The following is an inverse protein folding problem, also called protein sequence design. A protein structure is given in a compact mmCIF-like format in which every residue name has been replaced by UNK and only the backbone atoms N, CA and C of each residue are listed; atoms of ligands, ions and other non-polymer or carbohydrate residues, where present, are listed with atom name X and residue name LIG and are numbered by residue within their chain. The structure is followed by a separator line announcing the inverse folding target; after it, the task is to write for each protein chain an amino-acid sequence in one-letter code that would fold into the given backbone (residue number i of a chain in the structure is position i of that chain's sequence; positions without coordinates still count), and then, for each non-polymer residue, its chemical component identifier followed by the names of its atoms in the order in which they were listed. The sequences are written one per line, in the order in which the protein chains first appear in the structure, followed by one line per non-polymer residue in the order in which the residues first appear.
data_IF_446952447540
#
_entry.id   IF_446952447540
#
_cell.length_a   1.000
_cell.length_b   1.000
_cell.length_c   1.000
_cell.angle_alpha   90.00
_cell.angle_beta   90.00
_cell.angle_gamma   90.00
#
_symmetry.space_group_name_H-M   'P 1'
#
loop_
_entity.id
_entity.type
_entity.pdbx_description
1 polymer ?
#
# COMPACT_ATOMS: atom_id res chain seq x y z
N UNK A 1 -35.62 5.07 -3.97
CA UNK A 1 -34.47 5.28 -4.83
C UNK A 1 -33.55 4.15 -3.74
N UNK A 2 -32.44 3.32 -4.39
CA UNK A 2 -31.86 2.40 -3.30
C UNK A 2 -30.50 3.65 -3.13
N UNK A 3 -30.10 3.82 -1.94
CA UNK A 3 -28.84 4.78 -1.59
C UNK A 3 -27.92 3.82 -1.43
N UNK A 4 -27.11 4.97 -2.96
CA UNK A 4 -25.79 4.59 -3.23
C UNK A 4 -24.84 4.52 -1.82
N UNK A 5 -24.19 3.39 -2.31
CA UNK A 5 -22.42 3.17 -1.63
C UNK A 5 -21.84 3.41 -1.76
N UNK A 6 -20.80 3.73 -0.70
CA UNK A 6 -19.54 4.32 -0.97
C UNK A 6 -19.08 3.14 -2.07
N UNK A 7 -18.46 2.13 -1.66
CA UNK A 7 -18.67 1.04 -2.76
C UNK A 7 -18.94 1.37 -3.90
N UNK A 8 -20.07 1.23 -4.23
CA UNK A 8 -20.36 1.70 -5.49
C UNK A 8 -19.92 2.77 -6.16
N UNK A 9 -19.62 4.01 -5.45
CA UNK A 9 -19.43 5.18 -6.08
C UNK A 9 -17.59 4.92 -6.02
N UNK A 10 -17.12 4.24 -5.62
CA UNK A 10 -15.53 3.90 -5.78
C UNK A 10 -15.18 2.79 -7.12
N UNK A 11 -15.93 1.52 -7.23
CA UNK A 11 -15.99 0.80 -8.10
C UNK A 11 -16.59 2.03 -9.71
N UNK A 12 -17.36 2.61 -9.72
CA UNK A 12 -17.86 3.69 -10.79
C UNK A 12 -16.58 4.67 -10.94
N UNK A 13 -16.29 5.34 -9.59
CA UNK A 13 -15.29 6.63 -10.14
C UNK A 13 -13.29 5.25 -10.63
N UNK A 14 -12.76 4.13 -10.51
CA UNK A 14 -12.25 3.63 -11.24
C UNK A 14 -12.62 2.93 -12.31
N UNK A 15 -13.67 2.91 -12.65
CA UNK A 15 -14.20 2.58 -14.36
C UNK A 15 -14.10 3.85 -15.22
N UNK A 16 -14.56 5.02 -14.26
CA UNK A 16 -14.31 6.42 -15.00
C UNK A 16 -12.55 6.85 -15.03
N UNK A 17 -12.38 6.47 -14.26
CA UNK A 17 -10.44 6.87 -14.30
C UNK A 17 -9.53 5.81 -15.30
N UNK A 18 -10.22 4.54 -15.54
CA UNK A 18 -9.56 3.95 -16.35
C UNK A 18 -10.23 4.08 -17.89
N UNK A 19 -11.23 4.83 -18.26
CA UNK A 19 -11.59 5.34 -19.38
C UNK A 19 -11.24 6.60 -19.99
N UNK A 20 -11.27 7.72 -18.86
CA UNK A 20 -10.78 9.14 -19.23
C UNK A 20 -9.01 9.32 -18.62
N UNK A 21 -8.74 8.50 -17.84
CA UNK A 21 -7.64 9.53 -16.72
C UNK A 21 -8.18 10.86 -15.86
N UNK A 22 -6.90 10.64 -15.27
CA UNK A 22 -7.27 11.35 -13.83
C UNK A 22 -8.03 12.70 -14.43
N UNK A 23 -6.88 13.75 -15.37
CA UNK A 23 -6.75 15.08 -15.80
C UNK A 23 -8.60 15.15 -16.36
N UNK A 24 -9.16 14.08 -17.44
CA UNK A 24 -10.30 14.57 -17.87
C UNK A 24 -11.62 14.01 -16.68
N UNK A 25 -11.37 12.84 -15.80
CA UNK A 25 -12.12 12.70 -14.98
C UNK A 25 -12.99 13.27 -14.24
N UNK A 26 -14.53 13.52 -14.20
CA UNK A 26 -15.09 14.34 -13.41
C UNK A 26 -16.24 13.61 -12.56
N UNK A 27 -16.40 14.34 -11.41
CA UNK A 27 -17.64 13.81 -10.50
C UNK A 27 -19.28 13.85 -11.63
N UNK A 28 -19.40 14.30 -11.99
CA UNK A 28 -20.34 14.04 -13.11
C UNK A 28 -20.24 13.26 -14.30
N UNK A 29 -19.28 12.90 -14.20
CA UNK A 29 -18.90 11.19 -15.03
C UNK A 29 -19.41 10.18 -14.18
N UNK A 30 -18.89 10.61 -12.94
CA UNK A 30 -19.17 9.35 -11.73
C UNK A 30 -20.94 9.51 -11.68
N UNK A 31 -21.33 10.54 -11.00
CA UNK A 31 -23.19 10.71 -11.28
C UNK A 31 -23.45 9.88 -12.47
N UNK A 32 -23.03 10.55 -13.83
CA UNK A 32 -23.78 9.51 -14.79
C UNK A 32 -23.94 8.09 -14.96
N UNK A 33 -22.55 7.58 -14.55
CA UNK A 33 -22.41 6.12 -14.63
C UNK A 33 -22.96 5.21 -13.40
N UNK A 34 -23.36 5.86 -12.16
CA UNK A 34 -24.15 5.45 -11.05
C UNK A 34 -25.77 5.47 -11.31
N UNK A 35 -26.24 6.46 -12.48
CA UNK A 35 -27.42 7.03 -13.14
C UNK A 35 -27.90 7.84 -12.01
N UNK A 36 -26.96 8.44 -11.23
CA UNK A 36 -27.60 9.46 -10.26
C UNK A 36 -27.37 11.15 -10.87
N UNK A 37 -28.24 11.96 -10.05
CA UNK A 37 -27.71 13.53 -10.24
C UNK A 37 -26.50 13.33 -9.61
N UNK A 38 -25.71 14.92 -10.22
CA UNK A 38 -24.41 15.15 -9.72
C UNK A 38 -24.38 15.86 -8.49
N UNK A 39 -25.83 16.40 -8.04
CA UNK A 39 -26.18 17.04 -6.75
C UNK A 39 -26.05 15.97 -5.41
N UNK A 40 -26.28 15.00 -5.90
CA UNK A 40 -26.40 13.54 -5.35
C UNK A 40 -25.15 13.38 -4.69
N UNK A 41 -24.69 13.11 -5.84
CA UNK A 41 -22.60 12.95 -5.34
C UNK A 41 -22.17 13.96 -4.52
N UNK A 42 -22.25 15.34 -5.21
CA UNK A 42 -21.85 16.15 -3.89
C UNK A 42 -22.46 16.29 -2.71
N UNK A 43 -23.57 15.51 -2.44
CA UNK A 43 -23.60 15.32 -0.77
C UNK A 43 -22.76 14.34 -0.14
N UNK A 44 -21.80 13.67 -0.73
CA UNK A 44 -20.68 12.66 -0.26
C UNK A 44 -19.33 13.30 -0.24
N UNK A 45 -19.13 13.98 -1.59
CA UNK A 45 -18.30 14.79 -1.83
C UNK A 45 -18.03 15.77 -2.20
N UNK A 46 -16.88 16.81 -1.66
CA UNK A 46 -16.82 18.35 -1.59
C UNK A 46 -17.18 18.59 -3.16
N UNK A 47 -15.94 17.63 -3.55
CA UNK A 47 -15.04 17.99 -5.01
C UNK A 47 -14.66 16.44 -5.82
N UNK A 48 -14.33 16.88 -7.04
CA UNK A 48 -13.17 15.16 -7.42
C UNK A 48 -12.57 14.70 -6.66
N UNK A 49 -11.81 15.66 -6.34
CA UNK A 49 -10.29 15.58 -5.49
C UNK A 49 -10.25 15.10 -4.37
N UNK A 50 -11.54 15.57 -3.65
CA UNK A 50 -11.78 15.18 -2.19
C UNK A 50 -12.41 13.12 -2.71
N UNK A 51 -13.14 13.18 -3.58
CA UNK A 51 -13.49 11.90 -3.71
C UNK A 51 -12.32 10.77 -4.35
N UNK A 52 -11.46 10.92 -5.26
CA UNK A 52 -10.06 10.16 -5.55
C UNK A 52 -9.58 10.05 -4.35
N UNK A 53 -9.00 10.99 -3.42
CA UNK A 53 -8.47 10.97 -2.33
C UNK A 53 -9.06 9.97 -1.05
N UNK A 54 -10.07 9.85 -0.94
CA UNK A 54 -10.87 9.00 -0.29
C UNK A 54 -10.87 7.97 -0.83
N UNK A 55 -11.15 7.42 -1.80
CA UNK A 55 -11.02 6.25 -2.49
C UNK A 55 -9.71 5.62 -2.77
N UNK A 56 -8.79 6.25 -3.30
CA UNK A 56 -7.14 5.93 -3.00
C UNK A 56 -6.85 5.47 -1.36
N UNK A 57 -7.03 5.85 -0.50
CA UNK A 57 -6.86 5.45 0.77
C UNK A 57 -7.57 4.32 1.14
N UNK A 58 -9.04 4.08 0.87
CA UNK A 58 -9.29 2.91 1.54
C UNK A 58 -9.01 1.71 0.32
N UNK A 59 -8.92 1.77 -0.77
CA UNK A 59 -8.08 0.99 -1.81
C UNK A 59 -6.95 0.63 -1.03
N UNK A 60 -5.91 1.87 -1.22
CA UNK A 60 -4.71 1.06 -0.41
C UNK A 60 -5.07 0.41 1.29
N UNK A 61 -5.85 0.84 2.02
CA UNK A 61 -6.50 0.15 2.99
C UNK A 61 -6.64 -1.56 2.53
N UNK A 62 -7.44 -1.91 1.83
CA UNK A 62 -8.12 -3.00 1.27
C UNK A 62 -6.47 -3.72 1.12
N UNK A 63 -5.45 -3.05 -0.37
CA UNK A 63 -4.53 -3.78 -0.32
C UNK A 63 -3.39 -4.25 0.85
N UNK A 64 -3.59 -3.14 1.92
CA UNK A 64 -2.45 -3.29 3.21
C UNK A 64 -2.68 -4.02 4.23
N UNK A 65 -4.23 -4.07 4.51
CA UNK A 65 -4.98 -4.34 6.23
C UNK A 65 -4.80 -6.13 5.98
N UNK A 66 -4.84 -6.79 5.12
CA UNK A 66 -4.14 -8.59 5.18
C UNK A 66 -2.86 -8.88 5.73
N UNK A 67 -2.24 -7.56 5.05
CA UNK A 67 -0.53 -7.70 5.73
C UNK A 67 -0.38 -7.40 7.05
N UNK A 68 -0.60 -6.16 7.24
CA UNK A 68 -1.21 -5.35 8.38
C UNK A 68 -1.14 -6.87 9.77
N UNK A 69 -2.72 -7.70 9.36
CA UNK A 69 -3.07 -8.72 10.25
C UNK A 69 -2.28 -9.71 10.05
N UNK A 70 -1.68 -10.15 9.44
CA UNK A 70 -0.60 -11.71 9.37
C UNK A 70 0.90 -10.89 10.15
N UNK A 71 1.26 -9.60 10.82
CA UNK A 71 2.29 -9.49 11.00
C UNK A 71 1.86 -9.83 12.81
N UNK A 72 1.81 -11.41 13.62
CA UNK A 72 1.94 -11.99 14.56
C UNK A 72 3.30 -11.92 14.85
N UNK A 73 3.54 -12.11 16.31
CA UNK A 73 4.27 -12.61 17.31
C UNK A 73 4.60 -13.72 16.82
N UNK A 74 5.81 -14.58 16.38
CA UNK A 74 6.08 -15.76 16.49
C UNK A 74 7.22 -16.05 17.99
N UNK A 75 7.37 -17.26 17.89
CA UNK A 75 8.59 -18.32 18.78
C UNK A 75 9.48 -17.41 17.97
N UNK A 76 11.09 -17.22 19.20
CA UNK A 76 11.65 -16.55 19.03
C UNK A 76 12.79 -17.44 17.51
N UNK A 77 12.66 -18.82 17.32
CA UNK A 77 13.60 -19.21 16.74
C UNK A 77 12.64 -19.16 15.06
N UNK A 78 11.31 -18.93 14.92
CA UNK A 78 10.69 -18.32 13.96
C UNK A 78 10.55 -16.91 13.38
N UNK A 79 11.21 -16.22 13.70
CA UNK A 79 10.74 -14.53 13.58
C UNK A 79 11.72 -14.28 12.31
N UNK A 80 13.03 -14.83 12.42
CA UNK A 80 13.54 -14.17 10.71
C UNK A 80 12.88 -14.94 9.49
N UNK A 81 12.44 -16.22 9.46
CA UNK A 81 11.66 -16.83 9.08
C UNK A 81 10.43 -16.31 8.61
N UNK A 82 9.42 -15.43 9.72
CA UNK A 82 8.22 -14.93 9.71
C UNK A 82 8.51 -13.42 8.81
N UNK A 83 9.82 -12.66 9.19
CA UNK A 83 10.11 -11.56 8.81
C UNK A 83 10.03 -11.69 7.64
N UNK A 84 10.64 -12.51 6.96
CA UNK A 84 11.07 -12.88 5.25
C UNK A 84 9.88 -12.87 4.56
N UNK A 85 8.88 -14.08 5.22
CA UNK A 85 7.37 -14.42 4.55
C UNK A 85 6.22 -13.46 4.56
N UNK A 86 6.84 -12.58 5.94
CA UNK A 86 5.53 -10.91 5.61
C UNK A 86 6.16 -9.46 4.61
N UNK A 87 7.30 -9.70 4.28
CA UNK A 87 7.57 -8.48 3.88
C UNK A 87 7.57 -9.24 2.29
N UNK A 88 7.68 -10.51 2.36
CA UNK A 88 7.51 -11.20 0.91
C UNK A 88 6.31 -11.17 0.07
N UNK A 89 5.43 -11.71 1.46
CA UNK A 89 3.71 -11.04 1.27
C UNK A 89 3.49 -9.45 1.16
N UNK A 90 3.97 -8.80 1.74
CA UNK A 90 3.98 -7.18 1.63
C UNK A 90 4.30 -6.98 0.22
N UNK A 91 5.89 -7.31 -0.54
CA UNK A 91 5.64 -7.17 -2.06
C UNK A 91 5.41 -7.49 -2.88
N UNK A 92 4.87 -8.64 -3.12
CA UNK A 92 3.99 -9.45 -4.17
C UNK A 92 2.27 -8.97 -3.80
N UNK A 93 1.90 -9.11 -2.69
CA UNK A 93 0.62 -8.58 -2.80
C UNK A 93 0.53 -6.88 -3.42
N UNK A 94 1.47 -6.05 -3.07
CA UNK A 94 1.77 -4.65 -3.31
C UNK A 94 1.54 -4.71 -5.44
N UNK A 95 2.49 -5.38 -5.46
CA UNK A 95 3.04 -5.93 -6.56
C UNK A 95 1.74 -6.35 -8.21
N UNK A 96 1.34 -7.03 -7.32
CA UNK A 96 -0.23 -8.14 -8.03
C UNK A 96 -1.63 -6.84 -7.58
N UNK A 97 -1.64 -5.98 -7.06
CA UNK A 97 -2.57 -4.99 -6.81
C UNK A 97 -2.51 -3.81 -7.58
N UNK A 98 -1.84 -3.23 -7.98
CA UNK A 98 -1.00 -2.27 -8.86
C UNK A 98 -0.82 -2.72 -10.07
N UNK A 99 -0.27 -3.66 -10.83
CA UNK A 99 -0.50 -4.43 -11.63
C UNK A 99 -2.12 -4.55 -12.42
N UNK A 100 -3.22 -5.11 -11.37
CA UNK A 100 -4.19 -5.28 -11.84
C UNK A 100 -4.76 -3.55 -11.18
N UNK A 101 -4.68 -2.93 -10.88
CA UNK A 101 -5.53 -1.15 -10.80
C UNK A 101 -4.32 -0.34 -11.64
N UNK A 102 -4.23 -0.34 -12.92
CA UNK A 102 -3.20 0.49 -12.99
C UNK A 102 -3.69 1.79 -13.33
N UNK A 103 -5.32 2.25 -13.29
CA UNK A 103 -5.86 3.29 -12.76
C UNK A 103 -5.37 3.96 -11.18
N UNK A 104 -5.23 3.12 -10.52
CA UNK A 104 -5.00 3.22 -9.24
C UNK A 104 -3.39 3.77 -9.09
N UNK A 105 -2.49 3.02 -9.69
CA UNK A 105 -1.39 3.42 -9.87
C UNK A 105 -1.01 4.92 -10.32
N UNK A 106 -1.52 5.16 -11.74
CA UNK A 106 -1.67 6.62 -12.23
C UNK A 106 -1.86 7.82 -11.20
N UNK A 107 -3.17 7.47 -10.29
CA UNK A 107 -3.76 8.15 -9.58
C UNK A 107 -2.53 8.65 -8.40
N UNK A 108 -1.78 7.42 -8.03
CA UNK A 108 -0.64 7.24 -7.12
C UNK A 108 0.35 8.26 -7.69
N UNK A 109 0.83 8.25 -8.30
CA UNK A 109 2.38 8.97 -9.32
C UNK A 109 1.71 10.21 -9.52
N UNK A 110 0.14 10.82 -9.79
CA UNK A 110 0.23 11.92 -9.97
C UNK A 110 0.26 12.56 -8.56
N UNK A 111 -0.32 12.09 -7.70
CA UNK A 111 -0.63 12.87 -5.98
C UNK A 111 0.90 12.77 -5.54
N UNK A 112 1.60 11.80 -5.55
CA UNK A 112 2.82 11.72 -5.13
C UNK A 112 3.77 13.01 -5.63
N UNK A 113 3.69 13.36 -6.87
CA UNK A 113 4.37 14.17 -7.12
C UNK A 113 3.98 16.09 -6.78
N UNK A 114 2.83 16.03 -6.07
CA UNK A 114 2.21 17.23 -5.62
C UNK A 114 1.68 17.09 -4.21
N UNK A 115 1.71 15.73 -3.33
CA UNK A 115 2.06 15.74 -1.71
C UNK A 115 3.22 15.60 -1.50
N UNK A 116 3.90 16.35 -0.11
CA UNK A 116 4.84 15.88 0.74
C UNK A 116 4.62 14.52 1.42
N UNK A 117 3.83 14.06 1.73
CA UNK A 117 3.78 12.67 2.62
C UNK A 117 2.47 11.95 2.47
N UNK A 118 2.43 11.53 0.96
CA UNK A 118 0.94 10.43 0.81
C UNK A 118 0.91 9.12 1.75
N UNK A 119 2.03 8.57 2.07
CA UNK A 119 2.20 7.41 2.36
C UNK A 119 3.07 7.23 3.92
N UNK A 120 2.94 8.61 4.61
CA UNK A 120 4.00 8.27 5.85
C UNK A 120 3.54 7.35 6.86
N UNK A 121 2.04 7.65 7.34
CA UNK A 121 1.29 7.09 7.92
C UNK A 121 1.54 5.02 8.03
N UNK A 122 1.41 5.00 6.67
CA UNK A 122 1.23 3.38 6.42
C UNK A 122 2.83 2.51 6.52
N UNK A 123 3.69 3.51 6.52
CA UNK A 123 5.12 3.50 6.35
C UNK A 123 5.86 3.01 7.47
N UNK A 124 5.10 4.20 8.78
CA UNK A 124 5.12 3.62 10.01
C UNK A 124 4.66 2.14 10.72
N UNK A 125 3.35 1.93 10.19
CA UNK A 125 2.44 1.19 10.19
C UNK A 125 3.44 0.09 10.03
N UNK A 126 4.14 -0.31 8.70
CA UNK A 126 4.64 -1.62 8.02
C UNK A 126 6.11 -1.62 9.29
N UNK A 127 7.08 -0.35 9.37
CA UNK A 127 7.96 -0.81 10.71
C UNK A 127 7.13 -1.24 12.10
N UNK A 128 6.37 -0.61 12.49
CA UNK A 128 5.81 -1.58 13.61
C UNK A 128 5.48 -2.70 13.08
N UNK A 129 4.68 -3.74 12.37
CA UNK A 129 4.70 -4.42 12.05
C UNK A 129 5.96 -5.39 11.87
N UNK A 130 7.42 -5.11 11.44
CA UNK A 130 8.25 -5.52 11.43
C UNK A 130 9.07 -5.99 13.32
N UNK A 131 8.78 -4.71 13.99
CA UNK A 131 8.94 -5.10 15.52
C UNK A 131 8.39 -5.92 15.59
N UNK A 132 7.15 -6.02 15.77
CA UNK A 132 6.42 -6.53 16.08
C UNK A 132 6.51 -8.20 16.17
N UNK A 133 6.93 -8.68 15.12
CA UNK A 133 7.29 -9.98 14.05
C UNK A 133 8.51 -10.59 14.67
N UNK A 134 9.46 -9.67 15.21
CA UNK A 134 11.14 -9.83 15.87
C UNK A 134 10.83 -9.46 17.08
N UNK A 135 9.24 -9.26 18.25
CA UNK A 135 9.20 -8.73 19.44
C UNK A 135 10.98 -7.65 19.90
N UNK A 136 11.39 -6.71 18.69
CA UNK A 136 12.37 -6.08 19.71
C UNK A 136 11.89 -5.06 20.38
N UNK A 137 12.97 -4.96 21.14
CA UNK A 137 12.27 -3.66 22.08
C UNK A 137 12.95 -2.36 21.66
N UNK A 138 12.75 -1.77 21.22
CA UNK A 138 13.04 -0.29 19.97
C UNK A 138 13.10 0.56 20.52
N UNK A 139 12.82 0.67 22.09
CA UNK A 139 12.70 2.17 22.66
C UNK A 139 14.00 2.72 22.25
N UNK A 140 15.47 2.27 21.62
CA UNK A 140 16.43 3.29 21.42
C UNK A 140 17.14 3.17 20.51
N UNK A 141 16.42 1.81 19.24
CA UNK A 141 16.92 1.98 17.75
C UNK A 141 15.62 2.18 17.03
N UNK A 142 15.64 2.48 15.81
CA UNK A 142 14.49 2.30 14.61
C UNK A 142 14.66 1.15 14.08
N UNK A 143 14.76 0.12 14.08
CA UNK A 143 14.99 -1.06 13.96
C UNK A 143 14.35 -1.79 12.15
N UNK A 144 12.93 -1.71 12.67
CA UNK A 144 11.75 -1.74 11.88
C UNK A 144 11.90 -1.15 10.52
N UNK A 145 12.04 0.40 11.01
CA UNK A 145 11.99 1.46 10.21
C UNK A 145 13.76 1.82 8.70
N UNK A 146 14.43 0.87 9.77
CA UNK A 146 15.42 0.25 8.87
C UNK A 146 15.17 -0.81 7.79
N UNK A 147 14.56 -2.22 8.32
CA UNK A 147 14.30 -2.76 7.50
C UNK A 147 13.11 -2.30 6.39
N UNK A 148 12.58 -1.66 6.55
CA UNK A 148 11.55 -1.48 5.76
C UNK A 148 12.14 -0.25 4.75
N UNK A 149 12.91 0.74 5.17
CA UNK A 149 13.85 1.57 4.31
C UNK A 149 14.44 0.92 3.45
N UNK A 150 15.18 -0.60 3.79
CA UNK A 150 16.09 -1.02 3.06
C UNK A 150 15.18 -1.80 1.67
N UNK A 151 14.16 -2.34 2.18
CA UNK A 151 12.99 -2.93 1.20
C UNK A 151 12.18 -2.02 0.53
N UNK A 152 12.33 -0.76 0.40
CA UNK A 152 12.12 0.57 -0.02
C UNK A 152 11.10 0.16 -1.52
N UNK A 153 12.28 -0.62 -2.42
CA UNK A 153 11.89 -0.31 -3.76
C UNK A 153 10.98 -1.55 -3.81
N UNK A 154 10.60 -2.60 -3.22
CA UNK A 154 9.45 -3.42 -3.18
C UNK A 154 8.10 -3.81 -2.86
N UNK A 155 7.79 -2.66 -2.11
CA UNK A 155 6.85 -1.95 -2.10
C UNK A 155 5.84 -0.81 -2.12
N UNK A 156 6.63 0.39 -2.35
CA UNK A 156 6.53 1.58 -2.21
C UNK A 156 6.43 1.82 -3.70
N UNK A 157 4.73 2.26 -3.78
CA UNK A 157 4.63 2.80 -5.32
C UNK A 157 4.96 3.70 -6.56
N UNK A 158 5.65 4.74 -5.87
CA UNK A 158 6.87 5.03 -7.06
C UNK A 158 7.75 4.02 -7.65
N UNK A 159 7.90 3.06 -7.00
CA UNK A 159 8.88 1.86 -7.74
C UNK A 159 8.21 1.09 -8.43
N UNK A 160 6.74 1.04 -8.65
CA UNK A 160 5.51 0.10 -9.14
C UNK A 160 5.73 -0.05 -10.61
N UNK A 161 6.32 1.02 -11.42
CA UNK A 161 6.40 0.66 -12.82
C UNK A 161 7.90 0.13 -12.45
N UNK A 162 8.17 -0.38 -12.16
CA UNK A 162 9.83 -1.09 -11.93
C UNK A 162 9.94 -2.16 -11.65
N UNK A 163 8.57 -2.84 -11.20
CA UNK A 163 8.62 -4.03 -10.57
C UNK A 163 8.22 -5.20 -11.32
N UNK A 164 7.92 -5.00 -12.89
CA UNK A 164 7.98 -5.94 -14.07
C UNK A 164 9.10 -6.60 -14.56
N UNK A 165 9.82 -6.73 -13.52
CA UNK A 165 11.34 -7.24 -13.95
C UNK A 165 11.50 -8.65 -13.68
N UNK A 166 11.87 -9.45 -14.35
CA UNK A 166 12.33 -11.04 -14.21
C UNK A 166 13.42 -10.85 -12.81
N UNK A 167 14.16 -10.38 -12.52
CA UNK A 167 14.71 -9.76 -11.29
C UNK A 167 13.94 -9.42 -9.90
N UNK A 168 12.98 -9.19 -9.80
CA UNK A 168 12.26 -8.41 -8.63
C UNK A 168 12.43 -9.78 -7.77
N UNK A 169 12.23 -10.89 -7.75
CA UNK A 169 12.42 -11.62 -6.98
C UNK A 169 13.63 -12.11 -6.91
N UNK A 170 14.70 -12.29 -6.96
CA UNK A 170 15.97 -12.23 -7.41
C UNK A 170 16.97 -11.45 -6.52
N UNK A 171 16.85 -9.94 -6.92
CA UNK A 171 16.60 -8.48 -6.05
C UNK A 171 15.96 -8.61 -4.65
N UNK A 172 15.29 -9.26 -4.29
CA UNK A 172 14.29 -9.27 -3.06
C UNK A 172 14.98 -10.13 -2.71
N UNK A 173 15.32 -11.23 -2.87
CA UNK A 173 16.03 -12.72 -2.09
C UNK A 173 17.24 -12.30 -1.67
N UNK A 174 18.25 -11.22 -2.97
CA UNK A 174 19.51 -11.40 -2.85
C UNK A 174 19.75 -9.81 -1.30
N UNK A 175 18.66 -8.82 -1.01
CA UNK A 175 18.48 -7.47 -0.63
C UNK A 175 18.14 -8.76 1.14
N UNK A 176 17.01 -9.51 1.00
CA UNK A 176 17.09 -9.88 2.35
C UNK A 176 18.49 -10.65 2.66
N UNK A 177 19.20 -11.52 1.77
CA UNK A 177 20.52 -12.70 2.38
C UNK A 177 21.58 -11.64 3.13
N UNK A 178 21.42 -9.96 2.00
CA UNK A 178 22.46 -9.12 2.72
C UNK A 178 22.02 -8.55 4.65
N UNK A 179 21.05 -8.39 4.38
CA UNK A 179 20.30 -8.08 5.82
C UNK A 179 19.97 -8.70 7.14
N UNK A 180 20.14 -10.28 6.60
CA UNK A 180 20.37 -11.28 7.38
C UNK A 180 21.04 -11.32 8.43
N UNK A 181 22.62 -11.11 8.69
CA UNK A 181 23.14 -10.93 9.34
C UNK A 181 22.95 -9.59 10.65
N UNK A 182 22.03 -8.60 10.21
CA UNK A 182 21.62 -7.08 10.44
C UNK A 182 20.46 -7.79 11.58
N UNK A 183 19.62 -8.30 10.48
CA UNK A 183 18.35 -8.65 11.12
C UNK A 183 18.40 -9.92 12.27
N UNK A 184 19.50 -10.64 12.19
CA UNK A 184 19.60 -12.21 13.14
C UNK A 184 20.91 -11.34 14.57
N UNK A 185 21.45 -9.78 14.55
CA UNK A 185 21.82 -9.24 15.79
C UNK A 185 20.99 -8.77 17.24
N UNK A 186 21.13 -9.85 17.96
CA UNK A 186 20.70 -9.47 19.53
C UNK A 186 19.81 -10.70 19.76
N UNK A 187 19.43 -11.94 19.12
CA UNK A 187 18.45 -13.14 18.63
C UNK A 187 19.39 -13.94 19.43
N UNK A 188 20.46 -14.01 19.58
CA UNK A 188 21.44 -15.55 19.65
C UNK A 188 21.83 -14.79 21.13
N UNK A 189 20.94 -14.15 22.04
CA UNK A 189 21.94 -14.34 23.49
C UNK A 189 19.90 -15.34 24.35
N UNK A 190 20.31 -16.35 24.24
CA UNK A 190 20.23 -17.16 25.35
C UNK A 190 21.01 -18.29 25.59
#
# INVERSE_FOLDING_TARGET
MSKVTKTAIFEATQAVLKEKGYEKARLADVARKLAITPAALYKHFANRDALFTEMDKDWLEEVDAPIIEASERVPADNRVQALHDWLWLLSTRRQESFAAAPEMLAFYQFELGRRENLIEPRLKEFAIAVEKIMAWDTFRQQRGQTVMQTFTYFYHPFFAGRWDDNLFRTIFETTWQELLPVVQQGLTNK
#
